data_IF_143531006526
#
_entry.id   IF_143531006526
#
_cell.length_a   1.000
_cell.length_b   1.000
_cell.length_c   1.000
_cell.angle_alpha   90.00
_cell.angle_beta   90.00
_cell.angle_gamma   90.00
#
_symmetry.space_group_name_H-M   'P 1'
#
loop_
_entity.id
_entity.type
_entity.pdbx_description
1 polymer ?
#
# COMPACT_ATOMS: atom_id res chain seq x y z
N UNK A 1 -3.14 -10.59 -6.81
CA UNK A 1 -1.77 -9.98 -7.47
C UNK A 1 -2.45 -8.43 -7.24
N UNK A 2 -0.84 -8.06 -6.75
CA UNK A 2 -1.05 -6.45 -6.33
C UNK A 2 0.46 -5.92 -6.77
N UNK A 3 0.17 -4.27 -6.31
CA UNK A 3 1.71 -3.70 -6.38
C UNK A 3 2.36 -3.47 -4.77
N UNK A 4 3.22 -3.73 -4.78
CA UNK A 4 4.35 -3.20 -3.24
C UNK A 4 4.02 -1.82 -3.56
N UNK A 5 3.91 -1.47 -2.32
CA UNK A 5 3.40 0.67 -2.49
C UNK A 5 4.86 0.81 -1.11
N UNK A 6 5.39 1.33 -0.86
CA UNK A 6 6.28 1.88 0.24
C UNK A 6 6.13 3.47 0.58
N UNK A 7 5.35 3.37 1.89
CA UNK A 7 5.86 4.50 2.42
C UNK A 7 7.11 4.70 3.26
N UNK A 8 7.34 6.08 2.31
CA UNK A 8 8.76 6.41 2.81
C UNK A 8 9.19 7.62 4.08
N UNK A 9 9.27 6.98 5.08
CA UNK A 9 9.37 8.31 6.64
C UNK A 9 10.90 8.29 6.94
N UNK A 10 10.67 9.61 7.51
CA UNK A 10 11.95 9.61 8.73
C UNK A 10 12.41 8.70 9.15
N UNK A 11 13.66 8.27 9.84
CA UNK A 11 13.94 7.56 11.23
C UNK A 11 13.36 7.86 12.37
N UNK A 12 12.25 6.66 12.65
CA UNK A 12 11.76 6.86 14.37
C UNK A 12 10.21 7.74 13.67
N UNK A 13 10.14 7.88 12.79
CA UNK A 13 8.45 8.44 12.69
C UNK A 13 7.30 7.18 12.68
N UNK A 14 6.27 7.23 12.85
CA UNK A 14 5.04 6.69 12.52
C UNK A 14 4.18 7.27 11.70
N UNK A 15 3.68 6.54 10.17
CA UNK A 15 3.22 7.39 9.55
C UNK A 15 1.68 7.66 9.68
N UNK A 16 1.21 9.13 9.29
CA UNK A 16 0.21 9.78 9.82
C UNK A 16 -1.14 8.19 9.17
N UNK A 17 -2.22 8.07 9.66
CA UNK A 17 -3.18 7.36 9.18
C UNK A 17 -3.86 7.62 7.88
N UNK A 18 -3.57 8.92 7.59
CA UNK A 18 -3.86 9.88 6.49
C UNK A 18 -3.07 9.06 5.22
N UNK A 19 -1.88 9.09 5.52
CA UNK A 19 -0.59 8.29 4.33
C UNK A 19 -0.83 6.96 4.48
N UNK A 20 -1.08 6.42 5.33
CA UNK A 20 -1.47 4.48 5.15
C UNK A 20 -2.61 4.35 4.47
N UNK A 21 -3.88 5.54 4.41
CA UNK A 21 -4.81 5.10 3.71
C UNK A 21 -4.64 5.28 1.84
N UNK A 22 -3.98 6.52 1.73
CA UNK A 22 -3.53 6.92 0.43
C UNK A 22 -2.68 5.92 -0.22
N UNK A 23 -1.44 5.48 0.54
CA UNK A 23 -0.92 4.04 0.27
C UNK A 23 -1.61 3.33 -0.02
N UNK A 24 -2.70 2.81 0.74
CA UNK A 24 -3.72 1.49 0.69
C UNK A 24 -4.23 1.72 -0.45
N UNK A 25 -5.20 2.93 -0.40
CA UNK A 25 -5.82 2.99 -2.32
C UNK A 25 -4.71 3.31 -3.40
N UNK A 26 -3.69 3.44 -3.01
CA UNK A 26 -3.07 3.40 -4.39
C UNK A 26 -2.39 1.88 -4.76
N UNK A 27 -1.93 0.98 -3.50
CA UNK A 27 -2.14 -0.59 -3.78
C UNK A 27 -3.65 -0.90 -4.17
N UNK A 28 -4.49 -0.75 -3.87
CA UNK A 28 -5.63 -1.35 -4.38
C UNK A 28 -5.56 -1.19 -5.53
N UNK A 29 -5.48 0.19 -6.49
CA UNK A 29 -5.70 0.49 -7.59
C UNK A 29 -4.49 -0.24 -8.65
N UNK A 30 -3.80 -0.09 -8.10
CA UNK A 30 -2.52 -1.09 -9.08
C UNK A 30 -2.83 -2.52 -9.02
N UNK A 31 -3.58 -3.19 -8.22
CA UNK A 31 -3.64 -3.90 -8.28
C UNK A 31 -5.34 -5.31 -8.80
N UNK A 32 -5.42 -6.71 -8.44
CA UNK A 32 -6.56 -7.12 -9.31
C UNK A 32 -7.59 -6.51 -8.88
N UNK A 33 -7.96 -6.50 -7.69
CA UNK A 33 -9.33 -5.76 -7.21
C UNK A 33 -10.00 -4.54 -7.57
N UNK A 34 -9.24 -3.82 -8.31
CA UNK A 34 -9.31 -2.71 -8.53
C UNK A 34 -10.47 -2.28 -9.14
N UNK A 35 -11.45 -3.59 -10.10
CA UNK A 35 -12.69 -3.79 -10.57
C UNK A 35 -13.63 -4.07 -9.59
N UNK A 36 -13.33 -4.40 -8.53
CA UNK A 36 -14.27 -4.38 -7.27
C UNK A 36 -14.32 -3.06 -6.38
N UNK A 37 -13.73 -2.19 -6.74
CA UNK A 37 -13.86 -0.81 -5.89
C UNK A 37 -13.36 -0.67 -5.02
N UNK A 38 -13.34 -1.77 -3.99
CA UNK A 38 -13.50 -2.36 -2.25
C UNK A 38 -12.67 -3.13 -2.22
N UNK A 39 -11.64 -3.47 -1.15
CA UNK A 39 -10.72 -4.87 -0.66
C UNK A 39 -9.94 -4.56 0.21
N UNK A 40 -9.41 -5.48 0.74
CA UNK A 40 -8.65 -5.40 2.46
C UNK A 40 -7.35 -5.18 1.38
N UNK A 41 -6.23 -4.16 2.42
CA UNK A 41 -5.23 -4.54 1.92
C UNK A 41 -4.59 -4.15 3.27
N UNK A 42 -3.42 -5.56 3.63
CA UNK A 42 -2.42 -5.55 4.81
C UNK A 42 -0.91 -4.58 4.79
N UNK A 43 -0.66 -3.51 5.57
CA UNK A 43 0.48 -2.77 5.89
C UNK A 43 1.19 -3.12 7.04
N UNK A 44 2.25 -3.41 7.02
CA UNK A 44 3.23 -3.45 7.90
C UNK A 44 5.07 -2.71 7.83
N UNK A 45 5.77 -2.37 8.85
CA UNK A 45 7.05 -2.26 8.70
C UNK A 45 7.80 -3.28 8.09
N UNK A 46 8.53 -2.16 6.86
CA UNK A 46 9.38 -3.05 6.07
C UNK A 46 10.37 -3.94 6.62
N UNK A 47 10.69 -3.87 8.27
CA UNK A 47 11.52 -5.20 9.03
C UNK A 47 11.00 -6.52 9.07
N UNK A 48 9.76 -6.07 8.87
CA UNK A 48 8.68 -7.50 8.91
C UNK A 48 8.42 -8.07 7.81
N UNK A 49 8.70 -7.75 6.59
CA UNK A 49 8.28 -7.94 5.69
C UNK A 49 10.08 -9.19 4.87
N UNK A 50 10.03 -10.24 4.99
CA UNK A 50 11.21 -11.09 4.17
C UNK A 50 10.94 -11.43 2.91
N UNK A 51 11.96 -12.09 1.92
CA UNK A 51 11.57 -12.35 0.51
C UNK A 51 12.01 -14.10 1.28
N UNK A 52 10.69 -14.86 0.62
CA UNK A 52 10.83 -16.12 0.81
C UNK A 52 11.24 -16.58 -0.65
N UNK A 53 12.34 -17.51 0.40
CA UNK A 53 13.36 -18.56 -0.22
C UNK A 53 12.68 -19.56 -1.09
N UNK A 54 13.29 -19.46 -2.40
CA UNK A 54 13.06 -20.54 -3.00
C UNK A 54 11.49 -20.41 -3.96
N UNK A 55 11.08 -19.09 -4.02
CA UNK A 55 10.13 -19.13 -4.47
C UNK A 55 10.63 -17.70 -5.58
N UNK A 56 8.93 -17.52 -6.50
CA UNK A 56 8.97 -16.63 -7.54
C UNK A 56 9.29 -15.52 -7.21
N UNK A 57 10.44 -14.23 -8.22
CA UNK A 57 10.16 -12.78 -7.57
C UNK A 57 9.41 -12.16 -6.92
N UNK A 58 9.01 -11.61 -6.34
CA UNK A 58 8.12 -10.82 -5.67
C UNK A 58 7.28 -11.09 -4.65
N UNK A 59 7.59 -12.38 -4.54
CA UNK A 59 6.90 -13.75 -3.30
C UNK A 59 7.57 -13.14 -2.03
N UNK A 60 6.85 -12.55 -1.16
CA UNK A 60 6.97 -12.18 0.00
C UNK A 60 6.16 -12.46 1.37
N UNK A 61 7.25 -12.95 2.44
CA UNK A 61 6.31 -13.69 3.71
C UNK A 61 6.38 -12.38 4.65
N UNK A 62 5.13 -11.70 4.84
CA UNK A 62 4.46 -10.69 5.94
C UNK A 62 4.07 -11.67 7.17
N UNK A 63 4.97 -10.62 7.99
CA UNK A 63 4.37 -10.67 10.01
C UNK A 63 4.36 -9.84 10.48
N UNK A 64 3.67 -9.77 11.22
CA UNK A 64 2.89 -8.65 12.17
C UNK A 64 2.03 -7.45 11.32
N UNK A 65 1.53 -8.16 10.11
CA UNK A 65 0.40 -6.71 9.25
C UNK A 65 -0.98 -6.70 10.01
N UNK A 66 -1.20 -5.43 9.83
CA UNK A 66 -2.44 -5.18 10.02
C UNK A 66 -3.28 -4.75 8.83
N UNK A 67 -4.51 -5.00 8.93
CA UNK A 67 -5.56 -5.30 7.43
C UNK A 67 -6.24 -3.85 7.66
N UNK A 68 -6.31 -3.21 6.38
CA UNK A 68 -7.25 -1.85 6.60
C UNK A 68 -7.87 -2.09 5.05
N UNK A 69 -9.42 -2.30 5.53
CA UNK A 69 -10.49 -1.95 4.42
C UNK A 69 -10.77 -0.20 3.70
N UNK A 70 -10.09 -0.74 2.47
CA UNK A 70 -10.44 0.30 1.73
C UNK A 70 -11.04 0.82 0.38
N UNK A 71 -12.12 1.92 0.02
CA UNK A 71 -12.66 1.89 -1.01
C UNK A 71 -12.13 3.01 -1.76
N UNK A 72 -11.97 2.63 -3.67
CA UNK A 72 -11.36 3.55 -4.50
C UNK A 72 -12.70 4.75 -4.94
N UNK A 73 -12.74 5.56 -3.65
CA UNK A 73 -12.82 6.98 -4.12
C UNK A 73 -12.16 7.89 -5.05
N UNK A 74 -12.79 8.01 -6.27
CA UNK A 74 -12.35 8.78 -7.42
C UNK A 74 -11.95 10.39 -7.07
N UNK A 75 -12.33 10.76 -5.75
CA UNK A 75 -11.76 12.56 -5.54
C UNK A 75 -10.86 11.96 -5.03
N UNK A 76 -10.24 11.04 -3.91
CA UNK A 76 -9.06 11.04 -3.34
C UNK A 76 -8.00 10.90 -4.45
N UNK A 77 -8.27 9.72 -5.23
CA UNK A 77 -7.79 9.27 -6.46
C UNK A 77 -6.87 10.40 -7.05
N UNK A 78 -7.73 11.71 -7.77
CA UNK A 78 -7.56 12.69 -8.53
C UNK A 78 -6.39 13.28 -7.53
N UNK A 79 -7.03 14.06 -6.49
CA UNK A 79 -6.17 14.52 -5.54
C UNK A 79 -4.61 14.15 -5.35
N UNK A 80 -4.56 12.36 -5.20
CA UNK A 80 -3.38 11.92 -4.85
C UNK A 80 -2.31 11.99 -6.19
N UNK A 81 -2.96 11.95 -7.10
CA UNK A 81 -2.28 12.25 -8.62
C UNK A 81 -1.79 13.68 -9.02
N UNK A 82 -2.70 14.50 -8.58
CA UNK A 82 -2.50 16.21 -8.89
C UNK A 82 -0.98 16.13 -7.95
N UNK A 83 -0.86 15.76 -6.78
CA UNK A 83 0.19 15.74 -5.86
C UNK A 83 0.97 15.67 -6.33
N UNK A 84 1.48 14.51 -7.36
CA UNK A 84 2.45 13.77 -7.58
C UNK A 84 3.44 14.93 -8.89
N UNK A 85 3.10 16.00 -9.10
CA UNK A 85 3.60 16.65 -9.90
C UNK A 85 4.86 18.05 -8.99
N UNK A 86 5.12 18.26 -7.75
CA UNK A 86 5.66 18.90 -7.28
C UNK A 86 7.03 18.37 -6.97
N UNK A 87 7.99 18.11 -7.46
CA UNK A 87 8.90 17.41 -7.54
C UNK A 87 10.01 19.23 -7.62
#
# INVERSE_FOLDING_TARGET
PGSHVVVRLEKGNDPPPETIRDAATLALLYSDLKKSGKGDVIYTRRKWVKKAKGQAPGAVIVTQEKSLHVSLEKKRLDALKARSGRE
#
